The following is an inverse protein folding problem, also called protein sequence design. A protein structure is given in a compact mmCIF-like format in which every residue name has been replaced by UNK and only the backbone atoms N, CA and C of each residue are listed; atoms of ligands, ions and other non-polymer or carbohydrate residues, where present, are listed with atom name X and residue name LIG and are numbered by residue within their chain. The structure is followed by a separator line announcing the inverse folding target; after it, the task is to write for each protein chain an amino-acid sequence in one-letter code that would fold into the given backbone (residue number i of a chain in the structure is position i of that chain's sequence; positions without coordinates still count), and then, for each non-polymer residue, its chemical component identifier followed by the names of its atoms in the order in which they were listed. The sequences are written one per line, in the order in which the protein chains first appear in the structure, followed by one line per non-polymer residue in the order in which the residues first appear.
data_IF_086954274767
#
_entry.id   IF_086954274767
#
_cell.length_a   1.000
_cell.length_b   1.000
_cell.length_c   1.000
_cell.angle_alpha   90.00
_cell.angle_beta   90.00
_cell.angle_gamma   90.00
#
_symmetry.space_group_name_H-M   'P 1'
#
loop_
_entity.id
_entity.type
_entity.pdbx_description
1 polymer ?
#
# COMPACT_ATOMS: atom_id res chain seq x y z
N UNK A 1 -31.51 39.34 0.67
CA UNK A 1 -30.91 39.27 -0.49
C UNK A 1 -29.53 40.22 -0.34
N UNK A 2 -28.25 40.08 -0.52
CA UNK A 2 -27.30 41.18 -0.98
C UNK A 2 -26.48 40.91 -1.85
N UNK A 3 -26.48 41.88 -3.32
CA UNK A 3 -25.52 41.45 -4.54
C UNK A 3 -24.22 41.93 -4.14
N UNK A 4 -23.47 40.77 -4.77
CA UNK A 4 -21.85 41.35 -4.38
C UNK A 4 -21.51 41.62 -6.15
N UNK A 5 -20.81 42.48 -6.60
CA UNK A 5 -20.44 42.18 -8.04
C UNK A 5 -19.79 41.67 -8.34
N UNK A 6 -20.50 41.15 -9.57
CA UNK A 6 -18.93 40.49 -10.66
C UNK A 6 -17.99 41.78 -11.50
N UNK A 7 -16.80 41.68 -11.18
CA UNK A 7 -15.89 42.38 -11.96
C UNK A 7 -15.64 42.13 -13.22
N UNK A 8 -16.28 41.95 -14.02
CA UNK A 8 -15.62 40.94 -15.26
C UNK A 8 -14.59 41.91 -15.53
N UNK A 9 -12.92 41.40 -15.77
CA UNK A 9 -12.00 41.85 -16.09
C UNK A 9 -11.97 41.21 -17.54
N UNK A 10 -12.02 41.94 -18.68
CA UNK A 10 -11.93 41.21 -20.24
C UNK A 10 -10.28 42.35 -19.96
N UNK A 11 -9.37 41.52 -20.21
CA UNK A 11 -7.72 41.00 -20.48
C UNK A 11 -7.51 40.81 -21.72
N UNK A 12 -6.61 41.81 -22.63
CA UNK A 12 -6.67 41.75 -23.69
C UNK A 12 -5.57 40.78 -24.14
N UNK A 13 -5.46 39.89 -25.18
CA UNK A 13 -4.38 39.17 -25.69
C UNK A 13 -3.02 39.52 -26.04
N UNK A 14 -1.74 39.39 -25.71
CA UNK A 14 -0.74 39.62 -25.98
C UNK A 14 0.27 38.72 -25.29
N UNK A 15 1.20 38.31 -26.65
CA UNK A 15 1.99 37.03 -26.29
C UNK A 15 2.72 36.94 -25.32
N UNK A 16 2.28 35.88 -24.52
CA UNK A 16 3.96 35.62 -23.39
C UNK A 16 3.46 34.22 -22.61
N UNK A 17 4.48 33.07 -22.62
CA UNK A 17 3.84 31.72 -22.53
C UNK A 17 4.07 31.58 -21.13
N UNK A 18 2.58 30.99 -20.33
CA UNK A 18 2.74 30.28 -19.11
C UNK A 18 2.88 31.34 -17.69
N UNK A 19 1.76 32.14 -17.34
CA UNK A 19 0.96 32.66 -16.46
C UNK A 19 -0.11 32.14 -16.00
N UNK A 20 -0.54 31.38 -15.09
CA UNK A 20 -1.44 30.91 -14.94
C UNK A 20 -2.51 32.51 -14.03
N UNK A 21 -2.32 33.28 -14.49
CA UNK A 21 -2.89 34.72 -14.10
C UNK A 21 -4.65 34.87 -14.28
N UNK A 22 -5.27 34.24 -13.47
CA UNK A 22 -6.88 33.81 -13.11
C UNK A 22 -6.83 33.21 -11.94
N UNK A 23 -7.33 33.53 -10.90
CA UNK A 23 -7.71 32.28 -9.67
C UNK A 23 -9.40 31.93 -9.87
N UNK A 24 -9.39 31.64 -11.53
CA UNK A 24 -10.47 30.35 -11.92
C UNK A 24 -10.19 29.26 -11.47
N UNK A 25 -10.45 28.33 -10.78
CA UNK A 25 -10.60 26.66 -9.99
C UNK A 25 -11.48 26.59 -11.16
N UNK A 26 -11.40 26.55 -12.38
CA UNK A 26 -12.24 26.03 -13.64
C UNK A 26 -11.76 26.05 -14.97
N UNK A 27 -11.97 25.02 -15.50
CA UNK A 27 -11.56 25.26 -16.82
C UNK A 27 -10.27 24.18 -16.98
N UNK A 28 -9.87 24.08 -18.12
CA UNK A 28 -8.82 22.71 -18.07
C UNK A 28 -7.22 23.42 -17.34
N UNK A 29 -7.06 22.88 -16.31
CA UNK A 29 -5.57 23.50 -15.35
C UNK A 29 -4.32 22.70 -16.08
N UNK A 30 -3.58 23.49 -16.24
CA UNK A 30 -2.13 22.53 -16.62
C UNK A 30 -0.76 22.76 -15.61
N UNK A 31 -0.62 21.94 -14.96
CA UNK A 31 0.11 22.19 -13.52
C UNK A 31 1.85 22.02 -14.24
N UNK A 32 2.74 23.08 -14.32
CA UNK A 32 4.00 22.45 -15.23
C UNK A 32 4.81 22.48 -14.31
N UNK A 33 4.81 23.25 -12.78
CA UNK A 33 5.56 23.14 -11.74
C UNK A 33 4.90 23.52 -10.48
N UNK A 34 6.09 23.86 -9.28
CA UNK A 34 5.55 23.96 -8.10
C UNK A 34 4.69 25.37 -7.91
N UNK A 35 5.32 26.02 -9.02
CA UNK A 35 4.53 27.54 -8.78
C UNK A 35 3.32 27.70 -9.16
N UNK A 36 2.83 26.87 -10.49
CA UNK A 36 1.66 27.04 -10.95
C UNK A 36 0.79 25.90 -9.62
N UNK A 37 1.22 24.87 -8.89
CA UNK A 37 0.33 24.26 -7.75
C UNK A 37 0.24 25.23 -6.68
N UNK A 38 1.34 26.19 -6.13
CA UNK A 38 1.00 26.91 -5.28
C UNK A 38 -0.04 28.19 -5.80
N UNK A 39 0.08 28.40 -6.86
CA UNK A 39 -0.96 29.50 -7.38
C UNK A 39 -2.73 28.87 -6.94
N UNK A 40 -2.52 27.49 -6.46
CA UNK A 40 -4.06 26.99 -6.80
C UNK A 40 -4.49 26.60 -4.88
N UNK A 41 -3.43 27.51 -4.04
CA UNK A 41 -4.18 27.48 -2.66
C UNK A 41 -4.99 28.21 -2.31
N UNK A 42 -5.79 29.09 -3.08
CA UNK A 42 -6.90 29.49 -3.26
C UNK A 42 -8.22 28.65 -3.38
N UNK A 43 -7.97 27.36 -4.03
CA UNK A 43 -9.00 26.54 -4.47
C UNK A 43 -8.95 25.49 -3.92
N UNK A 44 -10.15 25.08 -3.22
CA UNK A 44 -10.71 23.89 -2.58
C UNK A 44 -11.26 23.49 -3.66
N UNK A 45 -11.80 23.63 -4.66
CA UNK A 45 -12.41 22.92 -5.53
C UNK A 45 -12.01 23.55 -6.81
N UNK A 46 -11.55 22.37 -7.90
CA UNK A 46 -11.38 22.43 -9.86
C UNK A 46 -12.92 22.09 -10.19
N UNK A 47 -13.44 22.85 -11.25
CA UNK A 47 -14.00 22.27 -11.93
C UNK A 47 -13.73 22.33 -13.26
N UNK A 48 -13.23 21.21 -13.39
CA UNK A 48 -12.48 20.69 -14.86
C UNK A 48 -11.40 19.84 -14.93
N UNK A 49 -10.33 19.18 -15.61
CA UNK A 49 -9.90 18.01 -15.75
C UNK A 49 -8.25 18.87 -15.16
N UNK A 50 -7.55 17.99 -14.53
CA UNK A 50 -6.63 18.59 -14.05
C UNK A 50 -4.65 18.16 -14.60
N UNK A 51 -3.63 18.65 -14.95
CA UNK A 51 -3.12 17.57 -16.03
C UNK A 51 -1.48 18.68 -14.86
N UNK A 52 -0.95 16.97 -14.41
CA UNK A 52 0.58 17.71 -14.31
C UNK A 52 1.08 17.75 -15.78
N UNK A 53 1.97 18.63 -16.44
CA UNK A 53 2.43 18.53 -17.75
C UNK A 53 3.95 17.50 -17.31
N UNK A 54 3.99 17.13 -18.62
CA UNK A 54 5.39 16.52 -18.86
C UNK A 54 6.92 16.95 -18.68
N UNK A 55 6.46 18.23 -18.52
CA UNK A 55 7.49 19.04 -18.65
C UNK A 55 7.62 19.15 -16.94
N UNK A 56 7.01 18.93 -15.85
CA UNK A 56 7.15 18.78 -14.33
C UNK A 56 8.47 17.94 -14.07
N UNK A 57 9.30 19.02 -12.45
CA UNK A 57 10.05 18.29 -12.34
C UNK A 57 9.94 18.15 -11.16
N UNK A 58 10.79 17.70 -10.00
CA UNK A 58 11.10 17.88 -8.55
C UNK A 58 9.73 17.18 -8.10
N UNK A 59 9.15 18.27 -6.99
CA UNK A 59 8.01 17.68 -6.33
C UNK A 59 6.94 18.54 -7.04
N UNK A 60 5.60 18.23 -6.69
CA UNK A 60 4.65 18.83 -7.14
C UNK A 60 3.69 18.81 -5.99
N UNK A 61 3.64 19.42 -4.52
CA UNK A 61 2.36 19.37 -3.78
C UNK A 61 1.38 20.24 -3.90
N UNK A 62 -0.22 19.56 -3.84
CA UNK A 62 -1.43 20.55 -3.86
C UNK A 62 -1.76 20.55 -2.48
N UNK A 63 -1.83 21.06 -1.79
CA UNK A 63 -2.43 20.78 -0.22
C UNK A 63 -3.60 20.96 0.01
N UNK A 64 -3.79 21.97 -0.62
CA UNK A 64 -5.39 22.97 0.08
C UNK A 64 -6.50 22.20 -1.10
N UNK A 65 -6.20 21.43 -2.12
CA UNK A 65 -7.41 20.88 -2.88
C UNK A 65 -7.93 19.68 -2.22
N UNK A 66 -9.31 20.13 -2.62
CA UNK A 66 -9.98 18.88 -1.48
C UNK A 66 -11.23 18.26 -3.01
N UNK A 67 -11.84 19.33 -4.22
CA UNK A 67 -12.12 18.14 -5.09
C UNK A 67 -11.63 18.74 -5.86
N UNK A 68 -11.96 17.92 -7.20
CA UNK A 68 -11.52 17.82 -8.31
C UNK A 68 -12.92 17.11 -9.66
N UNK A 69 -14.11 18.48 -10.27
CA UNK A 69 -14.72 17.98 -10.81
C UNK A 69 -14.49 17.89 -12.26
N UNK A 70 -13.58 16.76 -12.71
CA UNK A 70 -13.06 16.33 -14.07
C UNK A 70 -12.33 14.60 -13.90
N UNK A 71 -11.09 14.54 -14.91
CA UNK A 71 -10.16 13.48 -14.54
C UNK A 71 -8.90 14.64 -13.77
N UNK A 72 -8.09 13.98 -13.16
CA UNK A 72 -6.64 14.05 -12.84
C UNK A 72 -6.02 13.29 -13.16
N UNK A 73 -4.67 13.43 -14.36
CA UNK A 73 -3.81 13.18 -15.04
C UNK A 73 -2.60 13.71 -14.87
N UNK A 74 -1.60 12.55 -14.96
CA UNK A 74 -0.16 13.04 -14.18
C UNK A 74 0.69 11.96 -15.72
N UNK A 75 1.08 12.09 -16.54
CA UNK A 75 1.59 12.08 -17.54
C UNK A 75 3.40 11.90 -18.28
N UNK A 76 3.72 11.50 -18.35
CA UNK A 76 5.21 11.46 -19.43
C UNK A 76 6.39 12.41 -18.72
N UNK A 77 5.90 12.40 -17.27
CA UNK A 77 7.26 13.05 -16.51
C UNK A 77 7.93 12.44 -16.15
N UNK A 78 9.23 12.80 -17.00
CA UNK A 78 10.57 12.14 -17.04
C UNK A 78 11.42 12.55 -15.56
N UNK A 79 11.12 13.84 -15.10
CA UNK A 79 11.92 14.05 -14.00
C UNK A 79 10.95 14.89 -12.75
N UNK A 80 10.09 13.97 -12.83
CA UNK A 80 9.16 14.22 -12.00
C UNK A 80 8.89 12.95 -10.61
N UNK A 81 9.37 13.54 -9.13
CA UNK A 81 9.93 12.49 -7.98
C UNK A 81 9.01 12.55 -7.29
N UNK A 82 7.86 13.28 -7.21
CA UNK A 82 6.53 13.26 -6.17
C UNK A 82 5.67 13.94 -6.53
N UNK A 83 4.40 13.23 -6.17
CA UNK A 83 2.91 13.93 -6.63
C UNK A 83 2.07 13.64 -4.88
N UNK A 84 2.14 15.08 -4.66
CA UNK A 84 1.07 15.10 -3.00
C UNK A 84 -0.24 15.56 -2.89
N UNK A 85 -1.49 15.77 -2.60
CA UNK A 85 -2.84 16.35 -2.58
C UNK A 85 -3.23 15.71 -1.65
N UNK A 86 -2.40 15.86 -0.59
CA UNK A 86 -2.64 15.66 1.05
C UNK A 86 -4.55 16.05 1.59
N UNK A 87 -5.28 16.89 0.86
CA UNK A 87 -6.13 16.89 1.49
C UNK A 87 -7.16 16.87 0.28
N UNK A 88 -6.76 16.23 -1.10
CA UNK A 88 -7.90 15.82 -1.83
C UNK A 88 -8.89 14.54 -1.24
N UNK A 89 -10.00 14.72 -1.24
CA UNK A 89 -11.48 13.60 -1.17
C UNK A 89 -11.90 13.46 -2.07
N UNK A 90 -12.29 14.25 -3.32
CA UNK A 90 -12.68 13.68 -4.25
C UNK A 90 -12.24 13.96 -5.78
N UNK A 91 -12.17 12.72 -6.80
CA UNK A 91 -11.61 13.30 -7.97
C UNK A 91 -12.86 12.53 -8.85
N UNK A 92 -14.03 13.42 -9.21
CA UNK A 92 -15.35 13.23 -10.14
C UNK A 92 -14.83 12.33 -11.69
N UNK A 93 -14.01 12.12 -12.14
CA UNK A 93 -13.59 11.80 -13.23
C UNK A 93 -12.33 10.09 -13.08
N UNK A 94 -11.85 10.08 -14.07
CA UNK A 94 -10.54 8.85 -13.54
C UNK A 94 -9.41 9.54 -13.05
N UNK A 95 -8.87 9.19 -12.53
CA UNK A 95 -7.52 9.45 -11.93
C UNK A 95 -6.45 8.45 -12.28
N UNK A 96 -5.89 8.93 -13.34
CA UNK A 96 -4.17 8.36 -14.55
C UNK A 96 -3.13 9.05 -13.89
N UNK A 97 -2.09 8.13 -13.89
CA UNK A 97 -0.98 8.52 -13.59
C UNK A 97 -0.25 7.30 -14.63
N UNK A 98 0.73 7.91 -15.48
CA UNK A 98 1.15 7.24 -16.31
C UNK A 98 2.57 7.36 -16.68
N UNK A 99 2.89 6.75 -17.41
CA UNK A 99 4.66 6.72 -17.87
C UNK A 99 5.72 7.84 -17.23
N UNK A 100 5.62 7.95 -15.69
CA UNK A 100 6.66 9.15 -15.00
C UNK A 100 7.65 8.14 -14.48
N UNK A 101 8.83 7.85 -15.34
CA UNK A 101 9.66 6.70 -14.68
C UNK A 101 10.24 7.40 -13.71
N UNK A 102 11.00 8.68 -13.31
CA UNK A 102 11.66 9.52 -12.22
C UNK A 102 10.70 8.95 -10.72
N UNK A 103 9.34 8.87 -11.02
CA UNK A 103 8.30 9.12 -9.96
C UNK A 103 8.26 8.17 -9.11
N UNK A 104 8.45 8.61 -8.04
CA UNK A 104 9.02 7.58 -6.73
C UNK A 104 7.85 7.37 -5.41
N UNK A 105 7.01 8.59 -5.08
CA UNK A 105 5.78 8.40 -4.21
C UNK A 105 4.43 8.99 -5.11
N UNK A 106 3.64 8.48 -4.26
CA UNK A 106 2.19 9.57 -4.82
C UNK A 106 1.45 9.71 -3.37
N UNK A 107 1.08 10.32 -2.74
CA UNK A 107 0.65 10.85 -1.33
C UNK A 107 -1.01 11.13 -1.81
N UNK A 108 -2.06 10.86 -1.84
CA UNK A 108 -3.20 11.48 -1.24
C UNK A 108 -4.00 10.61 -0.45
N UNK A 109 -3.47 11.25 0.77
CA UNK A 109 -3.69 9.88 1.96
C UNK A 109 -5.65 10.21 2.68
N UNK A 110 -6.10 11.11 2.02
CA UNK A 110 -7.50 11.55 2.29
C UNK A 110 -8.27 11.36 0.82
N UNK A 111 -8.02 10.68 0.17
CA UNK A 111 -8.50 11.00 -1.34
C UNK A 111 -9.45 10.13 -1.05
N UNK A 112 -10.80 9.57 -0.87
CA UNK A 112 -12.02 8.67 -0.76
C UNK A 112 -12.79 8.64 -1.78
N UNK A 113 -12.85 8.91 -2.66
CA UNK A 113 -13.81 8.71 -3.91
C UNK A 113 -12.78 8.77 -5.51
N UNK A 114 -12.96 7.73 -6.17
CA UNK A 114 -12.78 8.46 -7.31
C UNK A 114 -13.89 7.86 -8.33
N UNK A 115 -15.03 8.72 -9.02
CA UNK A 115 -15.73 8.34 -9.86
C UNK A 115 -15.91 8.08 -11.09
N UNK A 116 -14.46 7.72 -12.03
CA UNK A 116 -14.21 7.28 -12.83
C UNK A 116 -12.95 5.37 -12.43
N UNK A 117 -11.64 5.61 -13.38
CA UNK A 117 -11.24 4.51 -13.29
C UNK A 117 -10.06 5.19 -12.58
N UNK A 118 -8.97 4.25 -11.75
CA UNK A 118 -8.48 4.67 -10.82
C UNK A 118 -6.73 3.77 -11.64
N UNK A 119 -6.27 4.25 -12.38
CA UNK A 119 -4.67 3.80 -13.28
C UNK A 119 -3.85 4.81 -12.61
N UNK A 120 -2.61 3.42 -11.95
CA UNK A 120 -1.42 4.03 -12.20
C UNK A 120 -0.36 2.85 -13.09
N UNK A 121 0.44 3.23 -14.00
CA UNK A 121 0.87 1.89 -14.71
C UNK A 121 1.93 3.09 -15.27
N UNK A 122 3.47 1.87 -15.43
CA UNK A 122 4.00 2.49 -16.28
C UNK A 122 5.19 3.06 -15.94
N UNK A 123 5.35 3.62 -13.96
CA UNK A 123 6.21 4.73 -13.58
C UNK A 123 7.15 3.70 -12.59
N UNK A 124 8.03 3.49 -13.62
CA UNK A 124 9.05 2.56 -13.33
C UNK A 124 9.93 2.63 -11.91
N UNK A 125 9.81 3.78 -11.58
CA UNK A 125 10.38 4.48 -10.12
C UNK A 125 9.63 4.14 -8.87
N UNK A 126 8.28 3.80 -9.12
CA UNK A 126 7.11 4.08 -8.19
C UNK A 126 7.06 3.04 -7.14
N UNK A 127 7.70 3.63 -5.60
CA UNK A 127 7.74 2.41 -4.79
C UNK A 127 6.59 2.85 -3.61
N UNK A 128 6.30 4.10 -3.61
CA UNK A 128 5.00 3.76 -2.58
C UNK A 128 3.80 4.56 -3.26
N UNK A 129 2.62 4.40 -2.73
CA UNK A 129 1.38 4.76 -3.20
C UNK A 129 0.67 4.81 -1.95
N UNK A 130 0.26 5.69 -1.66
CA UNK A 130 -0.45 6.60 -0.44
C UNK A 130 -2.11 6.87 -1.13
N UNK A 131 -2.85 6.06 -0.80
CA UNK A 131 -4.25 6.08 -0.78
C UNK A 131 -5.08 5.86 0.49
N UNK A 132 -4.86 5.43 1.46
CA UNK A 132 -5.23 5.63 2.59
C UNK A 132 -6.55 5.14 3.59
N UNK A 133 -7.23 6.62 2.97
CA UNK A 133 -8.92 6.71 3.00
C UNK A 133 -9.66 6.68 1.87
N UNK A 134 -9.08 5.64 1.15
CA UNK A 134 -9.58 5.32 -0.34
C UNK A 134 -10.37 4.70 -0.39
N UNK A 135 -12.24 4.92 -0.28
CA UNK A 135 -13.50 4.31 0.17
C UNK A 135 -13.58 3.45 -1.24
N UNK A 136 -13.51 4.39 -2.36
CA UNK A 136 -14.43 4.06 -3.09
C UNK A 136 -13.96 4.29 -4.89
N UNK A 137 -13.83 3.22 -5.56
CA UNK A 137 -13.69 3.98 -6.90
C UNK A 137 -14.98 3.23 -7.84
N UNK A 138 -15.57 3.74 -8.96
CA UNK A 138 -16.63 4.27 -9.51
C UNK A 138 -16.42 3.09 -10.78
N UNK A 139 -15.03 3.10 -11.19
CA UNK A 139 -14.51 2.30 -12.51
C UNK A 139 -13.81 0.93 -12.36
N UNK A 140 -12.66 0.52 -13.41
CA UNK A 140 -11.51 -0.11 -12.43
C UNK A 140 -10.41 0.53 -11.68
N UNK A 141 -9.81 -0.22 -10.87
CA UNK A 141 -8.56 -0.20 -9.95
C UNK A 141 -6.95 -1.12 -11.13
N UNK A 142 -6.50 -0.19 -12.22
CA UNK A 142 -5.33 -0.63 -12.48
C UNK A 142 -4.28 -0.08 -11.78
N UNK A 143 -3.31 -1.07 -11.35
CA UNK A 143 -2.15 -0.57 -10.56
C UNK A 143 -1.01 -1.33 -11.04
N UNK A 144 0.34 -1.05 -12.35
CA UNK A 144 1.16 -1.70 -12.91
C UNK A 144 2.46 -1.37 -12.35
N UNK A 145 3.42 -1.73 -11.98
CA UNK A 145 4.78 -1.20 -11.32
C UNK A 145 5.55 -1.60 -10.24
N UNK A 146 6.71 -1.23 -10.16
CA UNK A 146 7.58 -1.68 -9.07
C UNK A 146 7.09 -1.19 -7.60
N UNK A 147 5.87 -1.54 -6.86
CA UNK A 147 5.77 -0.97 -5.93
C UNK A 147 6.15 -2.26 -5.06
N UNK A 148 6.91 -0.70 -3.46
CA UNK A 148 7.37 -1.42 -2.20
C UNK A 148 6.09 -1.70 -1.39
N UNK A 149 5.48 -0.67 -1.67
CA UNK A 149 4.11 -0.20 -0.52
C UNK A 149 2.82 0.36 -1.38
N UNK A 150 2.31 -0.10 -1.48
CA UNK A 150 0.55 0.30 -1.60
C UNK A 150 -0.30 0.06 -0.38
N UNK A 151 -0.88 1.36 -0.29
CA UNK A 151 -1.90 2.13 0.85
C UNK A 151 -3.38 2.15 0.67
N UNK A 152 -4.09 1.11 0.69
CA UNK A 152 -5.98 1.19 0.37
C UNK A 152 -6.86 0.56 1.77
N UNK A 153 -6.27 1.47 3.20
CA UNK A 153 -6.52 0.60 4.17
C UNK A 153 -8.31 0.82 3.87
N UNK A 154 -8.70 1.55 3.91
CA UNK A 154 -10.21 1.78 3.97
C UNK A 154 -11.00 1.47 2.76
N UNK A 155 -10.66 0.77 1.72
CA UNK A 155 -11.16 0.47 0.57
C UNK A 155 -12.49 -0.67 0.90
N UNK A 156 -13.50 0.11 0.34
CA UNK A 156 -14.92 -0.78 0.55
C UNK A 156 -15.90 -1.28 -0.62
N UNK A 157 -15.04 -0.30 -1.54
CA UNK A 157 -16.53 -0.81 -2.84
C UNK A 157 -14.81 -0.45 -4.20
N UNK A 158 -14.21 -1.39 -4.77
CA UNK A 158 -14.13 -1.28 -6.52
C UNK A 158 -15.84 -1.67 -7.51
N UNK A 159 -16.53 -1.18 -8.39
CA UNK A 159 -17.43 -1.44 -9.02
C UNK A 159 -16.85 -1.99 -10.23
N UNK A 160 -16.06 -1.65 -10.79
CA UNK A 160 -15.31 -1.86 -12.13
C UNK A 160 -14.19 -3.64 -11.40
N UNK A 161 -13.05 -3.88 -12.65
CA UNK A 161 -11.87 -5.20 -12.88
C UNK A 161 -10.79 -4.16 -11.61
N UNK A 162 -10.64 -5.09 -11.01
CA UNK A 162 -8.92 -5.04 -10.31
C UNK A 162 -8.40 -5.51 -10.70
N UNK A 163 -7.21 -5.00 -11.27
CA UNK A 163 -5.82 -5.51 -11.74
C UNK A 163 -4.61 -4.90 -10.99
N UNK A 164 -4.17 -5.92 -10.65
CA UNK A 164 -2.38 -5.35 -9.33
C UNK A 164 -1.65 -6.21 -10.00
N UNK A 165 -0.52 -5.54 -10.01
CA UNK A 165 0.39 -6.46 -11.16
C UNK A 165 1.79 -5.50 -10.68
N UNK A 166 2.38 -5.80 -9.17
CA UNK A 166 3.60 -5.53 -8.53
C UNK A 166 5.14 -6.27 -8.84
N UNK A 167 6.21 -5.65 -9.57
CA UNK A 167 6.94 -6.32 -9.99
C UNK A 167 8.20 -6.01 -8.59
N UNK A 168 7.70 -5.28 -7.26
CA UNK A 168 8.45 -4.44 -6.11
C UNK A 168 8.61 -6.10 -5.05
N UNK A 169 8.43 -5.40 -3.75
CA UNK A 169 8.76 -5.90 -2.71
C UNK A 169 6.98 -6.12 -1.85
N UNK A 170 6.18 -5.42 -2.58
CA UNK A 170 4.75 -5.54 -2.28
C UNK A 170 4.26 -6.97 -2.22
N UNK A 171 3.40 -7.60 -0.81
CA UNK A 171 2.45 -8.62 -1.11
C UNK A 171 0.95 -8.42 -1.00
N UNK A 172 0.08 -9.00 -2.05
CA UNK A 172 -0.70 -9.37 -2.10
C UNK A 172 -1.79 -9.65 -1.24
N UNK A 173 -1.13 -10.56 0.14
CA UNK A 173 -1.70 -11.00 1.49
C UNK A 173 -2.11 -9.73 2.23
N UNK A 174 -1.75 -8.05 1.89
CA UNK A 174 -2.00 -7.22 2.47
C UNK A 174 -2.98 -6.69 1.86
N UNK A 175 -4.06 -7.21 0.80
CA UNK A 175 -5.26 -6.81 0.80
C UNK A 175 -6.26 -7.98 1.04
N UNK A 176 -5.74 -8.98 1.44
CA UNK A 176 -6.22 -10.51 1.52
C UNK A 176 -7.85 -10.34 2.73
N UNK A 177 -7.81 -8.83 3.76
CA UNK A 177 -8.79 -8.12 4.37
C UNK A 177 -9.40 -7.60 4.15
N UNK A 178 -9.20 -6.77 3.13
CA UNK A 178 -10.03 -6.07 2.27
C UNK A 178 -11.05 -7.01 1.05
N UNK A 179 -10.42 -7.62 0.64
CA UNK A 179 -10.89 -8.69 -0.35
C UNK A 179 -12.34 -9.61 0.45
N UNK A 180 -11.75 -10.57 2.23
CA UNK A 180 -12.39 -11.00 2.20
C UNK A 180 -13.21 -11.10 3.40
N UNK A 181 -13.00 -9.67 4.38
CA UNK A 181 -13.98 -9.39 5.27
C UNK A 181 -15.05 -8.36 4.80
N UNK A 182 -14.15 -6.98 4.30
CA UNK A 182 -14.94 -5.89 3.29
C UNK A 182 -15.76 -6.58 2.00
N UNK A 183 -15.71 -7.63 1.37
CA UNK A 183 -15.67 -7.70 0.13
C UNK A 183 -15.33 -6.63 -1.20
N UNK A 184 -14.37 -5.79 -0.96
CA UNK A 184 -14.26 -4.03 -1.56
C UNK A 184 -14.38 -4.52 -3.46
N UNK A 185 -13.72 -5.45 -3.14
CA UNK A 185 -13.85 -5.61 -4.60
C UNK A 185 -15.13 -6.61 -5.55
N UNK A 186 -16.09 -5.90 -6.20
CA UNK A 186 -17.27 -6.07 -6.71
C UNK A 186 -16.96 -6.70 -7.57
N UNK A 187 -15.99 -5.94 -8.73
CA UNK A 187 -15.73 -7.09 -9.93
C UNK A 187 -15.02 -8.14 -9.81
N UNK A 188 -14.21 -8.39 -11.10
CA UNK A 188 -12.79 -9.67 -10.98
C UNK A 188 -11.84 -9.10 -10.30
N UNK A 189 -11.61 -9.49 -9.81
CA UNK A 189 -9.89 -9.25 -8.99
C UNK A 189 -8.61 -10.41 -9.49
N UNK A 190 -7.64 -9.86 -9.38
CA UNK A 190 -6.30 -10.21 -10.07
C UNK A 190 -5.23 -9.19 -9.00
N UNK A 191 -4.41 -9.93 -8.10
CA UNK A 191 -3.41 -9.51 -7.65
C UNK A 191 -2.36 -10.90 -8.17
N UNK A 192 -1.02 -10.21 -8.62
CA UNK A 192 0.40 -10.67 -9.13
C UNK A 192 1.34 -9.94 -8.46
N UNK A 193 2.35 -10.68 -7.92
CA UNK A 193 3.65 -9.87 -7.46
C UNK A 193 4.95 -10.54 -7.73
N UNK A 194 5.79 -10.47 -7.94
CA UNK A 194 6.75 -10.80 -8.30
C UNK A 194 7.79 -12.09 -6.76
N UNK A 195 6.84 -12.93 -6.65
CA UNK A 195 7.17 -13.54 -5.55
C UNK A 195 8.03 -14.10 -4.92
N UNK A 196 8.45 -14.83 -4.21
CA UNK A 196 8.89 -16.32 -3.41
C UNK A 196 7.88 -17.36 -2.45
N UNK A 197 6.66 -16.74 -2.30
CA UNK A 197 5.61 -17.76 -2.28
C UNK A 197 5.32 -18.32 -2.88
N UNK A 198 5.29 -19.71 -2.37
CA UNK A 198 4.20 -21.10 -2.97
C UNK A 198 2.72 -20.50 -2.97
N UNK A 199 2.51 -20.18 -4.30
CA UNK A 199 0.98 -20.23 -4.17
C UNK A 199 -0.03 -20.83 -3.45
N UNK A 200 -0.98 -20.60 -3.17
CA UNK A 200 -2.43 -20.68 -2.31
C UNK A 200 -2.44 -22.27 -2.25
N UNK A 201 -2.78 -22.98 -3.72
CA UNK A 201 -3.04 -24.54 -3.77
C UNK A 201 -1.74 -24.61 -3.44
N UNK A 202 -0.33 -24.50 -4.25
CA UNK A 202 0.88 -25.57 -3.20
C UNK A 202 1.15 -25.15 -1.61
N UNK A 203 0.79 -24.38 -0.89
CA UNK A 203 0.51 -24.24 0.41
C UNK A 203 -0.54 -25.20 1.35
N UNK A 204 -1.58 -25.07 0.07
CA UNK A 204 -2.72 -26.05 0.52
C UNK A 204 -2.11 -28.13 0.47
N UNK A 205 -1.46 -28.08 -0.73
CA UNK A 205 -0.68 -29.14 -1.31
C UNK A 205 0.25 -30.01 -0.31
N UNK A 206 1.07 -28.89 0.24
CA UNK A 206 1.86 -29.36 1.16
C UNK A 206 1.47 -29.49 2.91
N UNK A 207 0.15 -28.94 3.01
CA UNK A 207 -0.40 -29.33 4.71
C UNK A 207 -1.05 -30.58 4.55
N UNK A 208 -1.76 -31.09 3.25
CA UNK A 208 -2.29 -32.06 3.23
C UNK A 208 -1.61 -33.65 3.07
N UNK A 209 -0.19 -33.39 2.14
CA UNK A 209 0.90 -34.24 2.02
C UNK A 209 1.35 -34.45 3.35
N UNK A 210 2.08 -33.63 4.21
CA UNK A 210 2.49 -33.74 6.05
C UNK A 210 1.72 -34.46 6.65
N UNK A 211 0.52 -33.98 6.60
CA UNK A 211 -0.82 -34.82 7.50
C UNK A 211 -0.84 -36.54 7.16
N UNK A 212 -1.30 -36.60 5.71
CA UNK A 212 -1.04 -37.49 5.37
C UNK A 212 0.32 -38.93 5.41
N UNK A 213 1.46 -37.93 5.29
CA UNK A 213 3.05 -38.66 5.62
C UNK A 213 2.70 -39.12 7.12
N UNK A 214 2.55 -37.95 8.10
CA UNK A 214 2.57 -38.62 9.69
C UNK A 214 1.62 -39.30 10.15
N UNK A 215 0.45 -39.52 9.38
CA UNK A 215 -0.61 -40.65 9.58
C UNK A 215 0.05 -41.87 9.06
N UNK A 216 1.11 -42.47 8.07
CA UNK A 216 1.43 -43.17 7.52
C UNK A 216 2.50 -43.90 8.50
N UNK A 217 3.27 -42.89 8.73
CA UNK A 217 4.37 -43.08 9.62
C UNK A 217 3.98 -43.37 10.68
N UNK A 218 3.08 -42.93 11.37
CA UNK A 218 2.60 -43.60 12.73
C UNK A 218 1.84 -45.12 12.79
N UNK A 219 1.31 -45.46 11.65
CA UNK A 219 1.09 -46.85 11.36
C UNK A 219 2.04 -47.43 11.37
N UNK A 220 3.10 -47.37 10.60
CA UNK A 220 4.41 -47.84 10.43
C UNK A 220 5.18 -48.38 11.85
N UNK A 221 5.02 -47.34 12.51
CA UNK A 221 5.31 -47.43 13.92
C UNK A 221 4.69 -48.66 14.94
N UNK A 222 3.06 -48.11 14.67
CA UNK A 222 2.75 -49.36 15.29
C UNK A 222 2.49 -50.58 14.89
N UNK A 223 2.61 -51.00 13.24
CA UNK A 223 2.48 -52.16 13.12
C UNK A 223 3.82 -52.62 13.34
N UNK A 224 4.85 -52.01 13.40
CA UNK A 224 6.45 -52.32 13.84
C UNK A 224 6.08 -52.68 15.46
N UNK A 225 5.59 -52.00 16.21
CA UNK A 225 5.52 -52.68 17.42
C UNK A 225 4.58 -53.81 18.02
N UNK A 226 3.42 -54.00 16.79
CA UNK A 226 2.34 -55.31 16.72
C UNK A 226 3.27 -56.11 16.12
N UNK A 227 4.50 -56.16 14.96
CA UNK A 227 5.00 -57.07 14.94
C UNK A 227 6.47 -57.63 16.16
N UNK A 228 6.69 -56.78 16.77
CA UNK A 228 7.75 -57.28 18.00
C UNK A 228 7.00 -57.69 19.28
N UNK A 229 5.51 -57.15 19.27
CA UNK A 229 5.12 -58.18 20.43
C UNK A 229 4.59 -59.24 20.12
N UNK A 230 4.27 -59.34 18.68
CA UNK A 230 4.23 -61.24 18.37
C UNK A 230 5.13 -61.64 18.11
N UNK A 231 6.47 -61.22 18.21
CA UNK A 231 7.70 -61.96 17.89
C UNK A 231 7.97 -62.00 19.81
N UNK A 232 8.03 -61.38 20.21
CA UNK A 232 8.38 -61.48 22.18
C UNK A 232 7.05 -62.83 22.48
N UNK A 233 6.35 -62.88 22.00
CA UNK A 233 5.47 -64.44 22.52
C UNK A 233 5.97 -65.68 21.43
N UNK A 234 6.73 -65.76 20.90
CA UNK A 234 7.29 -66.63 19.80
C UNK A 234 8.30 -67.27 21.26
N UNK A 235 9.11 -66.08 20.98
CA UNK A 235 10.63 -66.25 21.63
C UNK A 235 10.51 -66.40 23.23
N UNK A 236 9.26 -66.24 24.06
CA UNK A 236 8.67 -66.48 25.61
C UNK A 236 8.39 -68.03 25.44
N UNK A 237 7.87 -68.42 24.12
CA UNK A 237 7.25 -69.75 24.07
C UNK A 237 8.60 -71.08 23.65
N UNK A 238 9.57 -70.70 23.60
CA UNK A 238 10.86 -71.21 23.55
C UNK A 238 12.14 -71.20 24.68
N UNK A 239 11.93 -70.40 25.49
CA UNK A 239 12.48 -70.59 27.08
C UNK A 239 11.57 -70.94 27.71
N UNK A 240 10.47 -71.32 28.03
CA UNK A 240 9.30 -72.38 28.29
C UNK A 240 10.42 -74.10 28.95
N UNK A 241 10.46 -74.32 27.28
CA UNK A 241 10.88 -75.78 26.81
C UNK A 241 12.52 -75.97 27.75
N UNK A 242 13.10 -75.25 27.73
CA UNK A 242 14.46 -75.24 28.45
C UNK A 242 14.91 -74.89 30.10
N UNK A 243 13.12 -75.24 30.87
CA UNK A 243 13.27 -75.24 32.03
C UNK A 243 13.43 -76.10 32.78
N UNK A 244 13.40 -77.48 32.19
CA UNK A 244 13.34 -78.37 32.82
C UNK A 244 14.39 -79.61 32.31
N UNK A 245 15.73 -79.67 32.33
CA UNK A 245 16.51 -80.38 32.08
C UNK A 245 18.02 -80.40 33.01
N UNK A 246 18.70 -81.02 33.19
CA UNK A 246 20.03 -81.33 33.57
C UNK A 246 20.83 -80.60 34.94
N UNK A 247 21.06 -80.80 35.76
CA UNK A 247 22.12 -80.81 36.72
C UNK A 247 23.24 -81.45 36.42
N UNK A 248 24.62 -81.11 36.70
CA UNK A 248 25.57 -81.95 36.86
C UNK A 248 27.01 -81.80 36.10
N UNK A 249 27.48 -81.26 37.06
CA UNK A 249 29.44 -81.74 36.48
C UNK A 249 30.31 -81.12 35.42
N UNK A 250 31.39 -80.90 35.04
CA UNK A 250 32.64 -80.75 36.48
C UNK A 250 33.90 -80.94 35.51
N UNK A 251 34.75 -79.79 35.87
CA UNK A 251 36.18 -79.70 35.34
C UNK A 251 36.38 -77.76 34.36
N UNK A 252 37.11 -77.64 34.64
CA UNK A 252 38.74 -77.41 35.08
C UNK A 252 39.49 -77.60 33.22
N UNK A 253 40.31 -77.36 33.25
CA UNK A 253 41.54 -75.73 33.88
C UNK A 253 42.39 -75.17 32.67
N UNK A 254 42.95 -73.75 33.08
CA UNK A 254 44.03 -73.01 32.93
C UNK A 254 44.41 -72.44 31.38
N UNK A 255 44.82 -71.28 31.37
CA UNK A 255 45.93 -70.26 31.58
C UNK A 255 45.10 -68.56 31.81
N UNK A 256 44.96 -68.01 32.83
CA UNK A 256 46.23 -67.03 33.34
C UNK A 256 46.70 -65.89 32.39
N UNK A 257 46.41 -64.81 32.38
CA UNK A 257 46.96 -63.07 32.72
C UNK A 257 47.79 -62.74 31.27
N UNK A 258 47.95 -61.13 31.34
CA UNK A 258 47.74 -60.21 32.35
C UNK A 258 46.70 -58.67 32.05
N UNK A 259 45.82 -57.69 32.81
CA UNK A 259 46.26 -56.72 33.23
C UNK A 259 45.80 -55.41 31.79
N UNK A 260 45.08 -54.43 31.99
CA UNK A 260 44.55 -53.26 32.90
C UNK A 260 43.18 -52.59 32.27
N UNK A 261 43.18 -51.89 33.27
CA UNK A 261 41.61 -51.18 33.05
C UNK A 261 42.00 -49.32 34.17
N UNK A 262 41.14 -48.64 33.96
CA UNK A 262 40.42 -47.91 32.84
C UNK A 262 40.65 -46.62 32.22
N UNK A 263 40.13 -46.03 30.87
CA UNK A 263 38.85 -44.97 31.13
C UNK A 263 38.14 -44.25 30.14
N UNK A 264 37.09 -44.68 30.15
CA UNK A 264 35.95 -43.64 30.02
C UNK A 264 36.14 -42.61 28.24
N UNK A 265 35.01 -42.75 27.82
CA UNK A 265 34.39 -41.37 27.25
C UNK A 265 34.31 -41.25 25.48
N UNK A 266 33.36 -41.09 24.49
CA UNK A 266 33.07 -40.10 23.51
C UNK A 266 33.59 -40.58 21.90
N UNK A 267 31.99 -41.45 21.76
CA UNK A 267 31.65 -40.93 20.07
C UNK A 267 32.33 -40.72 19.04
N UNK A 268 32.33 -41.77 17.88
CA UNK A 268 31.49 -41.14 16.87
C UNK A 268 31.84 -41.92 15.49
N UNK A 269 31.01 -42.34 14.71
CA UNK A 269 31.57 -43.14 13.28
C UNK A 269 32.10 -42.36 12.38
N UNK A 270 32.77 -43.50 11.19
CA UNK A 270 33.55 -42.94 9.85
C UNK A 270 32.28 -42.51 8.79
N UNK A 271 32.75 -41.62 8.09
CA UNK A 271 32.83 -42.03 6.56
C UNK A 271 34.05 -42.04 5.35
N UNK A 272 33.51 -42.56 4.91
CA UNK A 272 35.06 -42.85 3.52
C UNK A 272 34.78 -42.43 2.52
N UNK A 273 35.88 -41.92 1.25
CA UNK A 273 36.56 -41.98 -0.06
C UNK A 273 35.47 -41.72 -1.26
N UNK A 274 35.63 -40.63 -1.53
CA UNK A 274 36.23 -39.86 -3.15
C UNK A 274 36.42 -40.85 -3.94
N UNK A 275 36.31 -40.38 -5.66
CA UNK A 275 35.87 -39.56 -6.33
C UNK A 275 35.70 -40.55 -7.86
N UNK A 276 35.54 -39.90 -8.87
CA UNK A 276 36.19 -39.06 -9.67
C UNK A 276 35.24 -38.22 -10.39
N UNK A 277 36.48 -37.12 -11.48
CA UNK A 277 36.21 -36.09 -12.00
C UNK A 277 36.56 -36.33 -13.64
N UNK A 278 36.51 -35.21 -14.61
CA UNK A 278 36.26 -34.24 -15.03
C UNK A 278 35.70 -34.11 -16.21
N UNK A 279 35.98 -32.99 -16.96
CA UNK A 279 36.40 -31.82 -17.59
C UNK A 279 35.51 -30.78 -17.21
N UNK A 280 35.77 -29.14 -17.58
CA UNK A 280 36.15 -28.35 -17.84
C UNK A 280 36.41 -27.98 -19.53
N UNK A 281 36.17 -26.42 -19.63
CA UNK A 281 36.49 -25.68 -20.66
C UNK A 281 36.68 -24.37 -19.79
N UNK A 282 37.81 -23.05 -20.61
CA UNK A 282 38.00 -22.35 -19.81
C UNK A 282 38.58 -20.56 -20.63
N UNK A 283 37.93 -19.72 -20.26
CA UNK A 283 38.50 -18.27 -20.70
C UNK A 283 39.02 -17.42 -19.45
N UNK A 284 39.73 -16.10 -19.50
CA UNK A 284 40.67 -15.96 -18.63
C UNK A 284 41.03 -14.48 -18.94
N UNK A 285 40.30 -13.64 -18.21
CA UNK A 285 41.42 -11.98 -18.35
C UNK A 285 41.44 -11.48 -17.19
N UNK A 286 42.64 -10.78 -17.06
CA UNK A 286 43.71 -10.28 -15.53
C UNK A 286 42.65 -10.00 -14.70
N UNK A 287 43.46 -9.30 -13.84
CA UNK A 287 42.46 -8.52 -12.63
C UNK A 287 44.15 -7.02 -12.84
N UNK A 288 43.76 -6.27 -12.04
CA UNK A 288 44.33 -4.97 -12.28
C UNK A 288 44.29 -4.22 -10.61
N UNK A 289 44.71 -4.70 -9.64
CA UNK A 289 44.63 -3.51 -8.43
C UNK A 289 44.90 -2.03 -8.51
N UNK A 290 44.20 -0.80 -8.12
CA UNK A 290 44.47 0.08 -8.43
C UNK A 290 44.06 0.90 -6.76
N UNK A 291 45.21 1.47 -6.56
CA UNK A 291 45.53 1.82 -4.95
C UNK A 291 44.64 2.85 -4.52
N UNK A 292 44.04 2.75 -3.96
CA UNK A 292 43.30 4.11 -3.34
C UNK A 292 44.09 4.89 -2.16
N UNK A 293 43.77 6.29 -2.95
CA UNK A 293 44.30 7.37 -1.80
C UNK A 293 43.18 7.69 -1.27
N UNK A 294 43.35 8.42 0.13
CA UNK A 294 42.37 8.93 0.60
C UNK A 294 42.06 10.27 0.66
N UNK A 295 41.08 11.27 0.34
CA UNK A 295 41.11 12.61 -0.09
C UNK A 295 40.68 13.18 1.43
N UNK A 296 41.71 13.95 2.11
CA UNK A 296 41.10 15.58 3.02
C UNK A 296 39.99 15.95 3.15
N UNK A 297 39.20 16.10 4.43
CA UNK A 297 38.13 17.12 4.85
C UNK A 297 38.51 18.20 4.48
N UNK A 298 37.35 19.25 4.04
CA UNK A 298 37.75 20.74 3.84
C UNK A 298 38.17 21.62 5.32
N UNK A 299 38.37 22.35 5.40
CA UNK A 299 38.47 23.58 6.20
C UNK A 299 37.24 24.50 7.02
N UNK A 300 37.50 24.51 8.09
CA UNK A 300 36.34 25.54 8.29
C UNK A 300 36.15 27.03 8.09
N UNK A 301 34.85 27.57 7.92
CA UNK A 301 34.71 28.71 7.74
C UNK A 301 35.57 30.11 9.01
N UNK A 302 35.82 31.49 8.76
CA UNK A 302 36.30 32.22 9.34
C UNK A 302 34.73 33.17 9.69
N UNK A 303 35.12 33.51 11.14
CA UNK A 303 34.51 34.04 11.67
C UNK A 303 35.53 35.46 12.41
N UNK A 304 35.09 36.71 12.00
CA UNK A 304 35.24 38.18 12.24
C UNK A 304 34.62 38.44 13.66
N UNK A 305 35.27 38.00 14.85
CA UNK A 305 34.94 38.27 16.39
C UNK A 305 35.64 39.68 16.62
N UNK A 306 35.24 40.56 16.90
CA UNK A 306 35.73 42.12 17.01
C UNK A 306 34.85 42.85 18.44
N UNK A 307 35.80 42.59 19.25
CA UNK A 307 35.42 43.25 21.27
C UNK A 307 36.45 44.23 20.96
N UNK A 308 35.84 45.67 21.66
CA UNK A 308 36.68 46.30 21.94
C UNK A 308 35.36 47.29 22.63
N UNK A 309 35.00 47.46 24.15
CA UNK A 309 34.38 48.62 24.03
C UNK A 309 35.02 50.13 24.66
N UNK A 310 34.26 50.89 24.68
CA UNK A 310 34.77 52.22 24.53
C UNK A 310 33.66 53.34 25.35
N UNK A 311 33.35 54.18 26.35
CA UNK A 311 32.58 54.55 27.26
C UNK A 311 32.25 55.99 27.30
N UNK A 312 31.30 56.31 27.23
CA UNK A 312 30.68 58.05 28.08
C UNK A 312 30.05 58.93 26.66
N UNK A 313 29.22 59.26 27.13
CA UNK A 313 28.69 60.60 26.52
C UNK A 313 28.39 61.10 25.61
N UNK A 314 26.76 60.83 25.90
CA UNK A 314 25.85 62.73 25.32
C UNK A 314 25.89 63.37 23.89
N UNK A 315 24.74 63.15 23.04
CA UNK A 315 24.08 64.26 22.29
C UNK A 315 23.16 63.87 21.88
N UNK A 316 21.90 64.35 22.48
CA UNK A 316 20.50 64.01 22.23
C UNK A 316 20.53 65.06 21.05
N UNK A 317 20.11 64.60 19.80
CA UNK A 317 19.19 65.40 18.59
C UNK A 317 18.14 65.02 18.23
N UNK A 318 16.62 65.56 18.87
CA UNK A 318 15.30 64.61 18.39
C UNK A 318 15.27 65.08 16.63
N UNK A 319 14.97 63.70 16.11
CA UNK A 319 14.30 64.18 14.86
C UNK A 319 12.43 63.81 14.97
N UNK A 320 11.73 64.50 14.67
CA UNK A 320 10.23 64.15 14.47
C UNK A 320 10.17 63.11 13.47
N UNK A 321 8.45 62.97 13.67
CA UNK A 321 7.99 61.97 12.46
C UNK A 321 7.96 60.35 12.69
N UNK A 322 8.18 60.24 14.07
CA UNK A 322 7.52 58.60 13.99
C UNK A 322 6.27 58.90 14.64
N UNK A 323 4.89 58.23 13.93
CA UNK A 323 3.80 58.02 14.56
C UNK A 323 3.49 55.99 14.82
N UNK A 324 4.50 56.01 15.99
CA UNK A 324 3.79 54.29 16.47
C UNK A 324 3.33 54.67 17.70
N UNK A 325 2.24 55.28 18.10
CA UNK A 325 1.67 55.29 19.22
C UNK A 325 0.20 55.73 19.56
N UNK A 326 -0.55 54.11 19.14
CA UNK A 326 -2.05 53.79 19.40
C UNK A 326 -2.38 52.56 20.22
N UNK A 327 -1.71 52.38 21.30
CA UNK A 327 -1.80 51.51 22.42
C UNK A 327 -2.61 52.71 23.54
N UNK A 328 -4.04 52.53 22.93
CA UNK A 328 -4.81 53.16 23.84
C UNK A 328 -6.16 52.06 24.28
N UNK A 329 -6.50 51.79 25.30
CA UNK A 329 -7.75 50.59 25.44
C UNK A 329 -8.30 51.12 25.80
N UNK A 330 -9.83 50.39 24.52
CA UNK A 330 -10.82 51.07 23.84
C UNK A 330 -11.73 50.34 25.23
N UNK A 331 -12.79 51.02 25.78
CA UNK A 331 -13.43 50.48 26.81
C UNK A 331 -14.76 50.01 26.15
N UNK A 332 -14.77 48.62 26.76
CA UNK A 332 -15.75 48.07 26.33
C UNK A 332 -17.67 48.29 26.85
N UNK A 333 -18.12 48.99 25.67
CA UNK A 333 -19.52 49.35 25.45
C UNK A 333 -20.04 48.00 25.60
N UNK A 334 -21.23 48.08 26.18
CA UNK A 334 -22.08 47.08 26.84
C UNK A 334 -23.04 47.38 25.81
N UNK A 335 -23.64 46.10 24.69
CA UNK A 335 -25.01 46.25 23.36
C UNK A 335 -25.89 46.36 24.18
N UNK A 336 -26.91 47.60 23.82
CA UNK A 336 -28.37 47.82 24.72
C UNK A 336 -28.99 46.83 23.75
N UNK A 337 -30.09 45.83 24.69
CA UNK A 337 -31.02 45.30 23.86
C UNK A 337 -31.82 45.81 22.96
N UNK A 338 -32.35 46.04 22.04
CA UNK A 338 -33.12 46.62 21.22
C UNK A 338 -32.54 46.28 19.49
N UNK A 339 -32.28 45.59 19.14
CA UNK A 339 -32.25 44.98 17.97
C UNK A 339 -32.65 43.48 18.27
N UNK A 340 -33.56 43.00 18.39
CA UNK A 340 -34.47 41.60 18.12
C UNK A 340 -35.33 42.01 16.85
N UNK A 341 -35.52 41.59 15.14
CA UNK A 341 -36.62 41.24 14.80
C UNK A 341 -37.48 40.78 15.21
N UNK A 342 -38.98 41.40 15.76
CA UNK A 342 -39.77 40.71 15.62
C UNK A 342 -39.86 40.14 14.44
N UNK A 343 -40.53 38.93 14.73
CA UNK A 343 -41.00 37.63 13.25
C UNK A 343 -42.62 37.99 13.39
N UNK A 344 -43.08 38.61 12.16
CA UNK A 344 -44.48 39.28 12.18
C UNK A 344 -44.93 37.66 11.63
N UNK A 345 -45.88 37.59 12.52
CA UNK A 345 -46.36 35.79 12.53
C UNK A 345 -47.49 35.90 11.49
N UNK A 346 -47.15 36.82 10.15
CA UNK A 346 -48.40 37.17 9.19
C UNK A 346 -48.39 35.70 8.14
N UNK A 347 -47.42 35.02 7.95
CA UNK A 347 -47.43 34.10 6.43
C UNK A 347 -46.88 32.40 7.37
N UNK A 348 -47.31 32.00 8.20
CA UNK A 348 -47.14 30.54 8.18
C UNK A 348 -48.06 29.88 7.36
N UNK A 349 -47.46 29.31 6.25
CA UNK A 349 -48.09 28.08 5.60
C UNK A 349 -48.05 27.07 6.65
N UNK A 350 -49.44 26.66 6.56
CA UNK A 350 -49.49 25.47 7.21
C UNK A 350 -49.62 23.80 6.23
N UNK A 351 -48.14 23.20 6.24
CA UNK A 351 -48.28 22.02 5.52
C UNK A 351 -48.84 20.69 5.69
N UNK A 352 -49.94 20.86 4.57
CA UNK A 352 -51.15 20.10 4.58
C UNK A 352 -50.42 18.09 5.60
N UNK A 353 -51.21 17.89 6.07
CA UNK A 353 -50.90 16.66 6.62
C UNK A 353 -51.24 15.20 5.15
N UNK A 354 -49.82 14.54 5.69
CA UNK A 354 -50.18 13.18 4.62
C UNK A 354 -51.36 12.75 4.55
N UNK A 355 -51.70 12.68 3.09
CA UNK A 355 -52.91 11.92 2.80
C UNK A 355 -53.18 10.40 3.40
N UNK A 356 -52.79 9.84 4.25
CA UNK A 356 -53.30 8.80 4.05
C UNK A 356 -54.54 7.85 3.45
N UNK A 357 -54.44 7.16 1.93
CA UNK A 357 -55.60 6.63 1.56
C UNK A 357 -56.11 7.10 0.15
N UNK A 358 -55.46 6.63 -0.29
CA UNK A 358 -56.13 5.95 -1.60
C UNK A 358 -55.42 4.85 -2.74
N UNK A 359 -56.15 3.67 -2.61
CA UNK A 359 -55.35 2.73 -3.40
C UNK A 359 -55.27 3.23 -4.76
N UNK A 360 -54.64 2.86 -5.32
CA UNK A 360 -54.45 3.16 -6.75
C UNK A 360 -53.69 1.29 -7.50
N UNK A 361 -54.82 0.33 -7.84
CA UNK A 361 -54.74 -0.62 -8.51
C UNK A 361 -53.46 -0.77 -9.76
N UNK A 362 -52.24 -0.43 -9.06
CA UNK A 362 -51.47 -0.67 -10.50
C UNK A 362 -51.02 -1.91 -10.92
N UNK A 363 -51.87 -2.58 -11.78
CA UNK A 363 -51.68 -3.96 -12.13
C UNK A 363 -49.91 -4.08 -12.85
N UNK A 364 -48.88 -4.39 -11.90
CA UNK A 364 -47.57 -4.77 -12.50
C UNK A 364 -47.85 -5.88 -13.34
N UNK A 365 -48.01 -5.85 -14.18
CA UNK A 365 -48.24 -7.76 -15.60
C UNK A 365 -46.64 -7.70 -15.68
N UNK A 366 -45.71 -8.78 -15.25
CA UNK A 366 -44.73 -9.04 -15.42
C UNK A 366 -44.47 -9.83 -16.99
N UNK A 367 -44.12 -8.36 -17.65
CA UNK A 367 -44.13 -9.09 -19.08
C UNK A 367 -42.59 -10.09 -19.60
N UNK A 368 -43.07 -11.04 -19.24
CA UNK A 368 -41.68 -12.61 -19.39
C UNK A 368 -41.73 -12.42 -20.83
N UNK A 369 -40.69 -11.89 -21.79
CA UNK A 369 -40.43 -12.03 -22.45
C UNK A 369 -40.00 -13.48 -22.76
N UNK A 370 -40.59 -14.33 -24.52
CA UNK A 370 -40.83 -15.49 -25.04
C UNK A 370 -39.08 -16.49 -24.99
N UNK A 371 -39.22 -17.25 -23.81
CA UNK A 371 -38.02 -18.07 -23.64
C UNK A 371 -37.76 -19.28 -24.82
N UNK A 372 -37.40 -19.24 -25.86
CA UNK A 372 -36.97 -19.81 -27.12
C UNK A 372 -36.24 -21.25 -26.89
N UNK A 373 -37.09 -22.39 -25.48
CA UNK A 373 -36.50 -23.30 -25.40
C UNK A 373 -36.16 -24.62 -26.52
N UNK A 374 -34.92 -25.06 -27.05
CA UNK A 374 -34.62 -26.19 -27.58
C UNK A 374 -33.43 -26.55 -27.61
N UNK A 375 -32.80 -27.35 -26.67
CA UNK A 375 -31.44 -28.46 -27.27
C UNK A 375 -31.06 -28.79 -25.50
N UNK A 376 -31.69 -30.31 -25.05
CA UNK A 376 -31.32 -30.40 -24.46
C UNK A 376 -30.67 -32.17 -25.34
N UNK A 377 -29.49 -32.52 -25.14
CA UNK A 377 -29.15 -33.70 -26.20
C UNK A 377 -28.75 -34.71 -25.61
N UNK A 378 -29.27 -35.56 -25.38
CA UNK A 378 -29.34 -36.87 -24.77
C UNK A 378 -28.34 -37.68 -25.17
N UNK A 379 -27.04 -37.79 -24.38
CA UNK A 379 -25.86 -38.98 -24.54
C UNK A 379 -26.24 -40.26 -23.78
N UNK A 380 -26.53 -40.82 -24.84
CA UNK A 380 -26.69 -42.78 -24.82
C UNK A 380 -25.60 -42.64 -24.41
N UNK A 381 -25.40 -43.96 -23.50
CA UNK A 381 -24.62 -45.12 -23.33
C UNK A 381 -25.21 -46.43 -23.73
N UNK A 382 -24.34 -47.21 -24.29
CA UNK A 382 -24.37 -48.56 -24.51
C UNK A 382 -23.12 -48.98 -24.38
#
# INVERSE_FOLDING_TARGET
MKSRHLRSISGLLLGGTGVLASNSCSGNLRISSQSDADALKDCETINGPVTVSSSSSGTINIPELQDVRGPFTVEGSSNLNAVTASNLQSVSGPLTISGNGALNSISMSNLQTVGGELKVQGNEGLKELKLDNLERVNGDLTLDGDFDRISLGNLDNVYGKTSIQSSGSFQCSSLDELKSDNGAFRGSFSCNEKGSGLSSGAKAGIAIGVILGVILLALLIWLCIRRKRKQKRKDAALAGLTAAGAAGAVGKDVEKAENKVPAAVSNSSPSSHEPPSPPSDTEVVAASNIPRKPLSPPPPASVPAALVPGDRSSRVLSNPDDPSLFLQAMPRRRPSESEVPMLDSENVHEAPAPEVGRQQEGLFELDAGPVSGRHQQAIHHD
#
